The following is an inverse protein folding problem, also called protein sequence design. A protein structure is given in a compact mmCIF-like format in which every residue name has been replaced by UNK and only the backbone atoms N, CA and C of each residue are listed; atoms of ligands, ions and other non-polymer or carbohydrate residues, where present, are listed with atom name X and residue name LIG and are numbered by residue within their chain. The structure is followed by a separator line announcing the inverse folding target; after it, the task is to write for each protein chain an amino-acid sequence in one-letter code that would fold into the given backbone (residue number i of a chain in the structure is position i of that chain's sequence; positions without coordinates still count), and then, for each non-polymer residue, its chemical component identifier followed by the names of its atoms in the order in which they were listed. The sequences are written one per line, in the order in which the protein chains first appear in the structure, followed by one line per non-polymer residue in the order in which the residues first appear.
data_IF_550242217893
#
_entry.id   IF_550242217893
#
_cell.length_a   1.000
_cell.length_b   1.000
_cell.length_c   1.000
_cell.angle_alpha   90.00
_cell.angle_beta   90.00
_cell.angle_gamma   90.00
#
_symmetry.space_group_name_H-M   'P 1'
#
loop_
_entity.id
_entity.type
_entity.pdbx_description
1 polymer ?
#
# COMPACT_ATOMS: atom_id res chain seq x y z
N UNK A 1 2.33 10.21 -0.72
CA UNK A 1 2.75 9.73 -2.36
C UNK A 1 1.83 8.61 -2.61
N UNK A 2 1.63 8.38 -3.81
CA UNK A 2 0.70 6.93 -4.39
C UNK A 2 1.68 5.75 -4.22
N UNK A 3 1.13 4.96 -3.32
CA UNK A 3 2.38 3.29 -3.14
C UNK A 3 2.57 2.81 -4.56
N UNK A 4 1.38 2.97 -5.72
CA UNK A 4 0.89 2.28 -6.38
C UNK A 4 1.65 4.16 -7.62
N UNK A 5 2.60 4.00 -8.79
CA UNK A 5 2.83 4.78 -9.72
C UNK A 5 3.80 4.30 -10.57
N UNK A 6 3.58 4.36 -11.72
CA UNK A 6 4.17 4.84 -13.09
C UNK A 6 5.65 4.94 -12.73
N UNK A 7 6.59 4.35 -13.26
CA UNK A 7 8.61 4.61 -12.97
C UNK A 7 8.41 4.39 -14.90
N UNK A 8 9.09 5.03 -15.08
CA UNK A 8 9.58 4.93 -16.68
C UNK A 8 7.77 4.39 -17.87
N UNK A 9 6.85 4.51 -17.82
CA UNK A 9 6.18 3.62 -18.37
C UNK A 9 5.11 2.60 -17.43
N UNK A 10 6.28 2.11 -16.67
CA UNK A 10 5.93 0.58 -16.08
C UNK A 10 4.85 1.05 -14.63
N UNK A 11 4.10 0.43 -14.08
CA UNK A 11 3.52 0.49 -13.00
C UNK A 11 3.90 -0.40 -11.99
N UNK A 12 4.22 0.27 -10.97
CA UNK A 12 4.95 -0.18 -9.63
C UNK A 12 4.34 -0.24 -8.37
N UNK A 13 4.01 -1.27 -7.62
CA UNK A 13 3.54 -1.42 -6.66
C UNK A 13 5.16 -1.23 -5.07
N UNK A 14 5.38 0.23 -5.15
CA UNK A 14 6.68 0.57 -4.10
C UNK A 14 7.88 0.56 -5.60
N UNK A 15 8.76 -0.06 -5.00
CA UNK A 15 9.81 -0.09 -5.91
C UNK A 15 9.62 -1.71 -6.66
N UNK A 16 8.69 -2.36 -6.65
CA UNK A 16 8.76 -3.53 -7.67
C UNK A 16 7.69 -3.45 -9.16
N UNK A 17 8.11 -3.69 -10.14
CA UNK A 17 7.15 -4.02 -11.08
C UNK A 17 6.28 -4.49 -11.26
N UNK A 18 5.26 -4.90 -11.29
CA UNK A 18 3.99 -5.07 -11.40
C UNK A 18 4.25 -6.39 -12.47
N UNK A 19 4.56 -5.84 -13.44
CA UNK A 19 4.43 -6.94 -14.57
C UNK A 19 5.28 -8.09 -14.19
N UNK A 20 6.63 -7.77 -13.55
CA UNK A 20 7.65 -8.88 -12.77
C UNK A 20 6.84 -9.89 -11.96
N UNK A 21 6.27 -9.07 -11.19
CA UNK A 21 5.41 -9.88 -10.00
C UNK A 21 4.37 -10.75 -10.90
N UNK A 22 3.55 -10.27 -12.35
CA UNK A 22 3.10 -11.18 -12.72
C UNK A 22 3.45 -12.35 -13.68
N UNK A 23 4.53 -12.21 -14.27
CA UNK A 23 5.85 -12.80 -14.35
C UNK A 23 5.86 -14.07 -13.35
N UNK A 24 6.42 -13.50 -12.31
CA UNK A 24 6.68 -14.78 -11.41
C UNK A 24 5.79 -15.05 -10.76
N UNK A 25 4.86 -14.63 -10.07
CA UNK A 25 3.94 -15.29 -9.60
C UNK A 25 2.50 -15.88 -10.29
N UNK A 26 2.23 -15.47 -11.39
CA UNK A 26 0.85 -16.06 -12.53
C UNK A 26 0.33 -14.35 -12.12
N UNK A 27 -1.65 -15.06 -13.05
CA UNK A 27 -2.72 -14.31 -12.80
C UNK A 27 -3.48 -15.27 -12.63
N UNK A 28 -4.41 -14.56 -12.12
CA UNK A 28 -5.15 -13.05 -11.22
C UNK A 28 -4.11 -13.54 -10.25
N UNK A 29 -3.27 -12.20 -9.72
CA UNK A 29 -2.93 -11.60 -9.01
C UNK A 29 -3.23 -10.72 -8.20
N UNK A 30 -3.44 -10.86 -6.73
CA UNK A 30 -3.94 -9.47 -6.07
C UNK A 30 -2.45 -8.87 -5.36
N UNK A 31 -1.76 -7.60 -5.71
CA UNK A 31 -0.58 -6.79 -5.15
C UNK A 31 -1.21 -6.05 -4.12
N UNK A 32 -0.87 -5.95 -3.05
CA UNK A 32 -1.07 -5.27 -1.84
C UNK A 32 0.15 -4.25 -1.44
N UNK A 33 0.50 -2.52 -1.17
CA UNK A 33 1.50 -2.42 -0.57
C UNK A 33 1.25 -2.12 1.08
N UNK A 34 2.62 -2.85 1.32
CA UNK A 34 2.51 -2.36 3.25
C UNK A 34 2.33 -0.91 3.46
N UNK A 35 3.58 0.05 2.97
CA UNK A 35 3.72 1.01 3.06
C UNK A 35 2.08 2.06 3.13
N UNK A 36 1.31 1.69 2.13
CA UNK A 36 0.15 2.11 1.87
C UNK A 36 -0.93 1.91 2.86
N UNK A 37 -1.15 0.54 3.58
CA UNK A 37 -1.81 -0.34 4.86
C UNK A 37 -1.16 0.84 6.01
N UNK A 38 -0.01 0.98 6.15
CA UNK A 38 0.60 1.81 7.27
C UNK A 38 0.34 3.46 7.50
N UNK A 39 -0.22 3.50 6.17
CA UNK A 39 -0.02 5.20 5.92
C UNK A 39 -1.36 5.51 6.46
N UNK A 40 -2.50 4.61 5.50
CA UNK A 40 -3.85 4.41 5.97
C UNK A 40 -3.91 4.38 7.62
N UNK A 41 -3.34 3.71 8.54
CA UNK A 41 -3.45 3.47 9.91
C UNK A 41 -3.52 4.67 10.80
N UNK A 42 -1.77 4.90 10.47
CA UNK A 42 -1.22 6.00 11.18
C UNK A 42 -2.08 7.42 10.61
N UNK A 43 -2.64 7.49 9.52
CA UNK A 43 -3.94 8.79 9.46
C UNK A 43 -5.24 8.53 10.33
N UNK A 44 -5.72 7.35 10.75
CA UNK A 44 -6.41 7.79 11.84
C UNK A 44 -6.18 7.56 12.86
N UNK A 45 -4.88 6.98 13.77
CA UNK A 45 -4.34 7.52 15.15
C UNK A 45 -3.99 8.79 14.95
N UNK A 46 -3.30 9.05 13.80
CA UNK A 46 -2.74 10.78 14.02
C UNK A 46 -4.02 11.90 14.05
N UNK A 47 -5.16 11.61 13.79
CA UNK A 47 -6.40 12.19 13.70
C UNK A 47 -6.94 12.24 14.40
N UNK A 48 -6.79 10.98 15.75
CA UNK A 48 -7.59 11.25 16.99
C UNK A 48 -6.39 12.30 18.22
N UNK A 49 -4.95 12.20 17.85
CA UNK A 49 -3.94 12.64 18.78
C UNK A 49 -4.18 12.21 20.24
N UNK A 50 -4.15 13.47 21.30
CA UNK A 50 -4.04 12.20 22.39
C UNK A 50 -5.23 12.15 22.96
N UNK A 51 -6.21 11.97 22.69
CA UNK A 51 -7.44 11.22 22.84
C UNK A 51 -6.94 10.10 23.25
N UNK A 52 -7.59 9.12 24.50
CA UNK A 52 -7.75 7.64 24.56
C UNK A 52 -8.56 7.25 23.53
N UNK A 53 -7.88 6.27 22.47
CA UNK A 53 -8.91 5.97 21.16
C UNK A 53 -8.21 4.66 21.08
N UNK A 54 -8.66 3.18 20.29
CA UNK A 54 -8.39 2.38 19.36
C UNK A 54 -8.77 2.37 18.24
N UNK A 55 -7.70 1.90 17.19
CA UNK A 55 -8.20 1.93 16.02
C UNK A 55 -8.33 0.42 15.62
N UNK A 56 -10.11 -0.41 15.49
CA UNK A 56 -10.50 -1.78 15.15
C UNK A 56 -10.64 -1.92 13.87
N UNK A 57 -9.34 -2.28 13.18
CA UNK A 57 -9.64 -2.50 11.67
C UNK A 57 -10.64 -3.41 11.71
N UNK A 58 -11.81 -3.77 10.67
CA UNK A 58 -12.80 -4.45 10.24
C UNK A 58 -12.40 -5.46 8.93
#
# INVERSE_FOLDING_TARGET
MSSFTYQNGVLHAEQLSLSDLAGQYGTPLYVYSRAALESAYLSYTEALGEWPHMVCFA
#
